data_IF_123063207775
#
_entry.id   IF_123063207775
#
_cell.length_a   1.000
_cell.length_b   1.000
_cell.length_c   1.000
_cell.angle_alpha   90.00
_cell.angle_beta   90.00
_cell.angle_gamma   90.00
#
_symmetry.space_group_name_H-M   'P 1'
#
loop_
_entity.id
_entity.type
_entity.pdbx_description
1 polymer ?
#
# COMPACT_ATOMS: atom_id res chain seq x y z
N UNK A 1 39.37 -50.40 22.45
CA UNK A 1 39.13 -49.28 22.08
C UNK A 1 37.89 -48.82 21.85
N UNK A 2 36.86 -48.22 22.83
CA UNK A 2 35.21 -48.56 22.31
C UNK A 2 34.78 -47.59 22.11
N UNK A 3 34.14 -46.69 21.23
CA UNK A 3 33.63 -45.56 20.60
C UNK A 3 32.82 -45.24 21.35
N UNK A 4 32.23 -43.69 21.72
CA UNK A 4 30.62 -43.99 22.07
C UNK A 4 29.45 -43.69 21.22
N UNK A 5 28.22 -44.27 21.54
CA UNK A 5 27.07 -44.74 21.16
C UNK A 5 26.42 -42.83 21.18
N UNK A 6 26.07 -42.76 20.16
CA UNK A 6 25.60 -41.18 19.87
C UNK A 6 23.40 -41.83 20.46
N UNK A 7 22.92 -41.07 20.71
CA UNK A 7 21.77 -40.90 21.56
C UNK A 7 20.49 -40.86 20.66
N UNK A 8 19.27 -41.33 20.64
CA UNK A 8 18.12 -41.45 19.94
C UNK A 8 17.62 -40.24 20.04
N UNK A 9 17.14 -39.93 18.95
CA UNK A 9 16.33 -38.16 18.43
C UNK A 9 15.22 -38.44 18.81
N UNK A 10 14.56 -37.23 19.37
CA UNK A 10 13.09 -37.03 19.98
C UNK A 10 12.54 -36.81 18.61
N UNK A 11 10.96 -36.40 18.96
CA UNK A 11 10.07 -36.38 17.88
C UNK A 11 9.94 -34.77 17.50
N UNK A 12 10.22 -34.24 16.47
CA UNK A 12 10.14 -33.21 16.09
C UNK A 12 9.17 -33.09 15.57
N UNK A 13 8.28 -31.65 16.22
CA UNK A 13 7.14 -31.25 16.61
C UNK A 13 6.76 -30.45 14.54
N UNK A 14 5.97 -30.40 14.02
CA UNK A 14 5.48 -29.89 12.83
C UNK A 14 5.56 -28.51 12.85
N UNK A 15 6.34 -27.80 12.39
CA UNK A 15 6.61 -26.18 12.16
C UNK A 15 5.70 -25.59 11.33
N UNK A 16 4.50 -24.77 11.82
CA UNK A 16 3.80 -24.11 10.97
C UNK A 16 4.13 -23.42 9.89
N UNK A 17 3.61 -23.55 8.78
CA UNK A 17 3.87 -22.84 7.56
C UNK A 17 3.76 -21.42 8.02
N UNK A 18 4.55 -20.43 8.09
CA UNK A 18 4.68 -19.24 7.33
C UNK A 18 4.99 -18.89 5.81
N UNK A 19 4.25 -18.75 5.38
CA UNK A 19 3.63 -18.13 3.70
C UNK A 19 4.48 -16.89 3.41
N UNK A 20 5.53 -17.02 3.43
CA UNK A 20 6.61 -16.20 2.66
C UNK A 20 6.50 -16.52 1.13
N UNK A 21 5.07 -16.64 0.67
CA UNK A 21 4.89 -16.31 -0.82
C UNK A 21 5.54 -15.19 -1.63
N UNK A 22 6.80 -15.22 -1.89
CA UNK A 22 7.75 -14.45 -2.74
C UNK A 22 7.49 -14.78 -3.82
N UNK A 23 6.13 -14.05 -4.48
CA UNK A 23 6.31 -14.03 -5.75
C UNK A 23 7.24 -13.40 -6.03
N UNK A 24 8.19 -13.21 -7.26
CA UNK A 24 8.75 -12.32 -8.40
C UNK A 24 7.50 -11.43 -8.96
N UNK A 25 7.80 -10.25 -8.63
CA UNK A 25 7.25 -9.44 -9.24
C UNK A 25 7.74 -9.25 -10.78
N UNK A 26 7.04 -8.97 -11.45
CA UNK A 26 7.47 -8.87 -13.19
C UNK A 26 8.01 -7.14 -13.06
N UNK A 27 9.52 -7.27 -13.55
CA UNK A 27 10.49 -6.39 -13.53
C UNK A 27 10.07 -5.85 -14.99
N UNK A 28 9.26 -4.79 -14.96
CA UNK A 28 8.93 -3.42 -15.91
C UNK A 28 9.95 -2.52 -16.14
N UNK A 29 11.17 -2.70 -16.42
CA UNK A 29 11.68 -1.64 -17.18
C UNK A 29 11.41 -0.46 -18.10
N UNK A 30 10.59 0.79 -17.76
CA UNK A 30 10.70 1.21 -19.21
C UNK A 30 10.26 2.80 -18.53
N UNK A 31 11.79 3.74 -18.80
CA UNK A 31 11.40 4.89 -19.79
C UNK A 31 11.21 5.69 -18.83
N UNK A 32 12.06 6.67 -18.21
CA UNK A 32 12.15 7.91 -17.63
C UNK A 32 11.76 9.05 -18.70
N UNK A 33 10.54 9.57 -18.24
CA UNK A 33 9.73 10.69 -18.66
C UNK A 33 8.69 11.11 -18.09
N UNK A 34 9.02 12.13 -16.37
CA UNK A 34 7.81 12.98 -16.22
C UNK A 34 6.91 12.19 -15.64
N UNK A 35 6.84 11.16 -15.38
CA UNK A 35 5.21 10.44 -15.49
C UNK A 35 4.51 10.54 -13.87
N UNK A 36 4.25 11.95 -14.24
CA UNK A 36 3.15 12.41 -13.10
C UNK A 36 1.29 11.33 -13.38
N UNK A 37 1.26 10.85 -12.51
CA UNK A 37 0.08 9.72 -12.90
C UNK A 37 -0.82 10.59 -12.35
N UNK A 38 -2.00 10.47 -13.03
CA UNK A 38 -3.70 10.56 -13.53
C UNK A 38 -4.54 9.43 -12.44
N UNK A 39 -5.77 10.29 -12.08
CA UNK A 39 -6.87 9.72 -11.75
C UNK A 39 -7.25 8.28 -12.02
N UNK A 40 -7.61 8.18 -13.17
CA UNK A 40 -7.73 6.73 -13.71
C UNK A 40 -6.91 5.57 -13.41
N UNK A 41 -5.48 6.61 -13.91
CA UNK A 41 -4.19 5.70 -13.51
C UNK A 41 -3.98 4.71 -12.12
N UNK A 42 -4.49 6.08 -11.09
CA UNK A 42 -4.17 5.47 -9.96
C UNK A 42 -5.21 4.63 -9.82
N UNK A 43 -6.85 4.78 -10.10
CA UNK A 43 -7.61 3.91 -9.49
C UNK A 43 -7.63 2.60 -9.96
N UNK A 44 -7.06 2.58 -11.62
CA UNK A 44 -7.34 1.38 -12.02
C UNK A 44 -5.72 0.11 -11.12
N UNK A 45 -4.90 0.76 -10.92
CA UNK A 45 -3.60 0.08 -9.70
C UNK A 45 -4.50 -0.20 -8.48
N UNK A 46 -5.05 0.88 -7.94
CA UNK A 46 -5.82 0.53 -6.47
C UNK A 46 -6.68 -0.68 -6.80
N UNK A 47 -7.18 -0.74 -7.78
CA UNK A 47 -8.39 -1.44 -8.08
C UNK A 47 -7.72 -2.64 -8.26
N UNK A 48 -6.49 -3.14 -9.00
CA UNK A 48 -5.95 -4.64 -9.51
C UNK A 48 -5.72 -5.14 -7.70
N UNK A 49 -5.66 -4.75 -6.49
CA UNK A 49 -4.69 -5.09 -5.47
C UNK A 49 -6.23 -5.13 -4.43
N UNK A 50 -5.56 -5.88 -3.47
CA UNK A 50 -6.67 -5.95 -2.38
C UNK A 50 -6.36 -4.95 -1.53
N UNK A 51 -4.49 -4.40 -1.55
CA UNK A 51 -4.35 -3.30 -1.03
C UNK A 51 -3.25 -2.50 -1.17
N UNK A 52 -2.93 -1.62 -1.29
CA UNK A 52 -1.66 -0.61 -1.46
C UNK A 52 -1.34 0.04 -0.50
N UNK A 53 -0.54 0.03 0.11
CA UNK A 53 0.39 0.75 0.98
C UNK A 53 0.87 2.20 0.32
N UNK A 54 0.94 3.66 0.88
CA UNK A 54 1.41 4.76 0.46
C UNK A 54 2.65 4.76 -0.01
N UNK A 55 3.77 3.91 0.43
CA UNK A 55 5.17 3.86 -0.53
C UNK A 55 4.78 3.22 -1.55
N UNK A 56 3.79 2.19 -1.75
CA UNK A 56 4.27 1.57 -3.35
C UNK A 56 3.46 2.10 -4.55
N UNK A 57 2.20 3.35 -4.18
CA UNK A 57 2.31 4.68 -4.93
C UNK A 57 3.59 5.49 -5.39
N UNK A 58 3.52 5.91 -4.33
CA UNK A 58 5.10 6.86 -4.48
C UNK A 58 6.33 6.36 -5.47
N UNK A 59 6.16 4.53 -5.06
CA UNK A 59 7.65 3.79 -6.25
C UNK A 59 7.03 3.69 -7.75
N UNK A 60 5.31 3.39 -7.50
CA UNK A 60 4.93 2.60 -9.16
C UNK A 60 5.06 4.10 -10.06
N UNK A 61 4.36 5.35 -9.21
CA UNK A 61 4.27 6.48 -10.04
C UNK A 61 5.40 7.52 -10.27
N UNK A 62 6.74 7.24 -9.89
CA UNK A 62 7.58 7.58 -9.83
C UNK A 62 7.69 8.99 -9.32
N UNK A 63 6.74 9.28 -8.03
CA UNK A 63 6.12 10.60 -7.49
C UNK A 63 7.53 11.20 -7.09
N UNK A 64 7.24 12.21 -7.98
CA UNK A 64 8.77 13.41 -7.48
C UNK A 64 8.56 13.97 -6.40
N UNK A 65 8.84 14.04 -5.45
CA UNK A 65 8.97 14.80 -3.90
C UNK A 65 9.41 14.48 -2.83
N UNK A 66 9.40 15.35 -2.08
CA UNK A 66 10.31 14.63 -0.69
C UNK A 66 9.74 13.22 -0.36
N UNK A 67 10.04 12.79 0.59
CA UNK A 67 9.82 11.26 1.07
C UNK A 67 8.68 11.50 2.56
N UNK A 68 8.89 12.44 2.88
CA UNK A 68 8.08 13.27 3.91
C UNK A 68 6.95 14.24 3.64
N UNK A 69 7.23 14.18 2.39
CA UNK A 69 5.39 15.37 1.73
C UNK A 69 4.20 15.01 1.84
N UNK A 70 3.69 15.65 2.18
CA UNK A 70 2.47 15.12 2.75
C UNK A 70 1.06 16.32 2.40
N UNK A 71 0.52 15.62 1.56
CA UNK A 71 -0.82 16.78 1.79
C UNK A 71 -2.65 16.50 2.30
N UNK A 72 -2.62 17.20 3.23
CA UNK A 72 -3.73 17.30 3.88
C UNK A 72 -4.98 17.06 2.66
N UNK A 73 -6.02 16.40 2.93
CA UNK A 73 -6.92 15.98 2.17
C UNK A 73 -8.47 16.65 3.38
N UNK A 74 -9.18 17.17 3.01
CA UNK A 74 -10.77 17.45 3.37
C UNK A 74 -11.57 16.47 3.10
N UNK A 75 -12.18 15.45 3.84
CA UNK A 75 -13.19 14.80 3.75
C UNK A 75 -14.73 14.80 4.36
N UNK A 76 -15.55 14.75 3.86
CA UNK A 76 -16.84 15.49 4.44
C UNK A 76 -17.20 15.24 6.44
N UNK A 77 -16.11 14.34 6.34
CA UNK A 77 -17.00 13.98 8.40
C UNK A 77 -15.08 14.17 8.85
N UNK A 78 -13.74 14.26 8.35
CA UNK A 78 -12.76 14.69 8.74
C UNK A 78 -11.68 15.02 7.67
N UNK A 79 -10.65 15.62 8.22
CA UNK A 79 -9.62 15.79 7.44
C UNK A 79 -8.52 14.94 7.63
N UNK A 80 -8.06 14.52 6.70
CA UNK A 80 -6.65 13.13 6.88
C UNK A 80 -5.63 14.10 6.07
N UNK A 81 -4.24 12.83 6.59
CA UNK A 81 -2.94 13.52 5.94
C UNK A 81 -2.60 12.47 4.65
N UNK A 82 -2.43 12.51 3.76
CA UNK A 82 -1.97 11.52 2.60
C UNK A 82 -0.51 12.09 2.40
N UNK A 83 0.64 11.03 2.42
CA UNK A 83 1.83 11.15 2.47
C UNK A 83 2.27 10.97 0.85
N UNK A 84 1.45 11.70 0.08
CA UNK A 84 2.07 12.27 -1.20
C UNK A 84 2.06 13.58 -1.51
N UNK A 85 2.78 14.47 -2.43
CA UNK A 85 2.74 15.24 -2.98
C UNK A 85 1.39 16.17 -3.70
N UNK A 86 1.26 17.78 -3.27
CA UNK A 86 0.11 18.11 -3.73
C UNK A 86 -1.32 17.93 -4.44
N UNK A 87 -0.15 17.60 -5.65
CA UNK A 87 -0.96 16.89 -6.78
C UNK A 87 -1.46 15.96 -7.15
N UNK A 88 -0.61 15.03 -6.80
CA UNK A 88 -1.11 13.55 -6.27
C UNK A 88 -1.99 13.30 -5.32
N UNK A 89 -2.08 14.12 -3.93
CA UNK A 89 -2.69 14.09 -2.72
C UNK A 89 -3.92 14.76 -3.83
N UNK A 90 -4.48 15.50 -4.51
CA UNK A 90 -5.50 15.94 -4.61
C UNK A 90 -6.37 14.94 -5.53
N UNK A 91 -5.71 14.15 -6.77
CA UNK A 91 -6.01 13.38 -7.64
C UNK A 91 -6.60 12.25 -6.87
N UNK A 92 -6.00 11.64 -5.81
CA UNK A 92 -6.17 10.55 -4.48
C UNK A 92 -7.21 11.10 -3.88
N UNK A 93 -7.81 12.55 -3.07
CA UNK A 93 -8.84 13.07 -2.59
C UNK A 93 -10.28 12.43 -3.52
N UNK A 94 -10.12 12.98 -5.07
CA UNK A 94 -11.20 13.00 -5.75
C UNK A 94 -11.98 11.56 -5.95
N UNK A 95 -10.60 10.43 -5.72
CA UNK A 95 -11.07 9.04 -5.61
C UNK A 95 -11.63 8.67 -4.20
N UNK A 96 -11.63 9.48 -3.29
CA UNK A 96 -12.04 9.04 -2.32
C UNK A 96 -13.15 9.81 -1.97
N UNK A 97 -13.22 10.93 -2.29
CA UNK A 97 -14.90 11.51 -1.94
C UNK A 97 -15.57 10.90 -3.45
N UNK A 98 -15.23 10.51 -4.08
CA UNK A 98 -16.28 9.45 -5.22
C UNK A 98 -16.90 8.20 -4.93
N UNK A 99 -16.09 8.00 -3.30
CA UNK A 99 -16.40 6.31 -2.80
C UNK A 99 -15.66 5.00 -4.08
N UNK A 100 -14.78 5.55 -5.21
CA UNK A 100 -14.16 4.91 -5.35
C UNK A 100 -12.83 3.56 -4.62
N UNK A 101 -12.59 4.23 -3.61
CA UNK A 101 -11.87 3.92 -3.21
C UNK A 101 -11.37 4.40 -1.57
N UNK A 102 -11.36 3.51 -0.72
CA UNK A 102 -11.04 3.06 0.87
C UNK A 102 -9.56 3.61 1.15
N UNK A 103 -9.56 4.03 2.06
CA UNK A 103 -8.20 4.34 2.92
C UNK A 103 -8.08 3.39 4.34
N UNK A 104 -6.98 3.41 4.67
CA UNK A 104 -6.58 2.75 5.88
C UNK A 104 -5.93 4.17 6.53
N UNK A 105 -6.16 4.50 8.20
CA UNK A 105 -5.71 5.51 8.61
C UNK A 105 -4.84 4.96 10.07
N UNK A 106 -3.77 5.61 10.25
CA UNK A 106 -2.80 5.42 11.15
C UNK A 106 -2.95 6.85 12.62
N UNK A 107 -3.72 6.50 13.29
CA UNK A 107 -3.83 7.66 14.14
C UNK A 107 -3.10 8.15 15.12
N UNK A 108 -1.72 7.78 14.88
CA UNK A 108 -0.48 8.16 16.17
C UNK A 108 -0.16 9.29 16.21
N UNK A 109 0.19 10.34 16.94
CA UNK A 109 -1.18 10.20 18.26
C UNK A 109 -2.75 10.94 17.95
N UNK A 110 -1.95 11.91 17.10
CA UNK A 110 -3.51 12.75 16.89
C UNK A 110 -3.72 13.23 15.43
N UNK A 111 -2.76 12.66 14.79
CA UNK A 111 -2.79 12.87 12.88
C UNK A 111 -2.99 12.36 12.55
N UNK A 112 -4.32 11.89 11.98
CA UNK A 112 -4.98 10.72 10.65
C UNK A 112 -4.01 10.91 9.33
N UNK A 113 -2.95 9.79 9.27
CA UNK A 113 -2.32 9.50 8.21
C UNK A 113 -2.81 8.91 7.81
N UNK A 114 -2.97 8.64 6.00
CA UNK A 114 -3.38 7.55 5.35
C UNK A 114 -1.97 6.84 5.19
N UNK A 115 -2.24 5.75 5.69
CA UNK A 115 -1.01 4.64 5.88
C UNK A 115 -0.97 3.62 4.36
N UNK A 116 -2.78 3.65 3.89
CA UNK A 116 -3.11 2.51 2.66
C UNK A 116 -4.00 2.72 2.05
N UNK A 117 -4.64 2.14 1.22
CA UNK A 117 -5.80 2.20 0.22
C UNK A 117 -6.44 1.38 -0.61
N UNK A 118 -7.50 0.91 -0.60
CA UNK A 118 -8.27 -0.79 -1.13
C UNK A 118 -8.93 -0.03 -1.73
N UNK A 119 -9.59 -1.00 -2.83
CA UNK A 119 -10.94 -0.88 -3.50
C UNK A 119 -12.16 -1.03 -2.92
N UNK A 120 -12.88 -0.07 -3.23
CA UNK A 120 -14.26 0.09 -2.98
C UNK A 120 -15.16 -0.21 -3.75
N UNK A 121 -16.40 -1.07 -3.66
CA UNK A 121 -17.80 -1.57 -4.52
C UNK A 121 -17.99 -0.31 -4.96
N UNK A 122 -18.22 0.04 -6.12
CA UNK A 122 -19.18 1.28 -6.15
C UNK A 122 -20.50 0.75 -5.34
N UNK A 123 -21.10 2.00 -4.26
CA UNK A 123 -22.12 1.99 -3.86
C UNK A 123 -23.10 3.05 -4.72
N UNK A 124 -23.98 2.20 -5.56
CA UNK A 124 -25.41 2.79 -6.26
C UNK A 124 -25.47 3.63 -5.68
N UNK A 125 -25.65 5.06 -5.82
CA UNK A 125 -26.32 6.29 -4.84
C UNK A 125 -27.63 6.24 -5.97
N UNK A 126 -28.71 6.35 -4.82
CA UNK A 126 -30.07 6.12 -5.94
C UNK A 126 -30.48 7.47 -5.97
#
# INVERSE_FOLDING_TARGET
MRGPIPRPQGPRLPGVASALDARPAPERDDGGLERSATAPQLRRFIKSRAYVPMHELRRRFAINGADDEVTPVDLERRRIFVGLPEREGRLLAELLRGGDIGYELSLDPITPIVVGVYPMRPVTRA
#
